data_IF_344915085588
#
_entry.id   IF_344915085588
#
_cell.length_a   1.000
_cell.length_b   1.000
_cell.length_c   1.000
_cell.angle_alpha   90.00
_cell.angle_beta   90.00
_cell.angle_gamma   90.00
#
_symmetry.space_group_name_H-M   'P 1'
#
loop_
_entity.id
_entity.type
_entity.pdbx_description
1 polymer ?
#
# COMPACT_ATOMS: atom_id res chain seq x y z
N UNK A 1 -12.95 -10.31 22.73
CA UNK A 1 -11.78 -11.10 22.07
C UNK A 1 -10.54 -10.01 21.95
N UNK A 2 -9.53 -9.61 22.39
CA UNK A 2 -8.49 -9.14 22.35
C UNK A 2 -7.47 -9.46 21.22
N UNK A 3 -7.76 -9.90 20.29
CA UNK A 3 -7.28 -10.72 19.00
C UNK A 3 -7.88 -10.78 17.59
N UNK A 4 -7.66 -10.82 16.92
CA UNK A 4 -8.41 -11.44 15.16
C UNK A 4 -7.22 -11.60 14.36
N UNK A 5 -7.50 -12.74 13.50
CA UNK A 5 -6.82 -12.82 12.45
C UNK A 5 -7.54 -12.79 11.33
N UNK A 6 -6.43 -11.92 10.40
CA UNK A 6 -6.87 -11.48 8.91
C UNK A 6 -5.99 -12.06 7.82
N UNK A 7 -6.50 -12.86 7.26
CA UNK A 7 -5.83 -13.68 6.17
C UNK A 7 -6.07 -12.23 4.42
N UNK A 8 -5.03 -12.00 4.01
CA UNK A 8 -4.71 -11.08 3.04
C UNK A 8 -6.03 -11.25 2.06
N UNK A 9 -6.01 -13.00 1.78
CA UNK A 9 -6.80 -13.63 0.01
C UNK A 9 -7.92 -13.96 0.46
N UNK A 10 -8.33 -13.36 2.32
CA UNK A 10 -10.04 -12.66 2.27
C UNK A 10 -10.59 -12.57 1.97
N UNK A 11 -10.21 -11.06 1.81
CA UNK A 11 -10.05 -9.68 1.35
C UNK A 11 -10.60 -9.14 -0.01
N UNK A 12 -11.74 -8.81 0.05
CA UNK A 12 -11.84 -8.47 -1.54
C UNK A 12 -13.03 -7.29 -1.40
N UNK A 13 -12.27 -6.32 -1.93
CA UNK A 13 -13.12 -4.47 -1.99
C UNK A 13 -14.14 -4.87 -3.58
N UNK A 14 -15.50 -4.14 -2.83
CA UNK A 14 -16.06 -4.14 -4.14
C UNK A 14 -15.28 -2.87 -5.15
N UNK A 15 -14.02 -2.08 -4.64
CA UNK A 15 -13.83 -0.94 -5.57
C UNK A 15 -12.62 -1.46 -5.25
N UNK A 16 -11.67 -0.45 -6.47
CA UNK A 16 -10.19 -0.13 -6.31
C UNK A 16 -9.94 0.58 -4.93
N UNK A 17 -8.96 -0.09 -4.74
CA UNK A 17 -8.44 0.64 -3.14
C UNK A 17 -9.11 0.86 -2.09
N UNK A 18 -10.08 0.13 -1.71
CA UNK A 18 -11.16 -0.41 -1.09
C UNK A 18 -10.33 -0.84 0.07
N UNK A 19 -10.25 -0.27 1.57
CA UNK A 19 -9.59 -0.64 2.34
C UNK A 19 -10.03 -1.80 3.58
N UNK A 20 -9.54 -2.47 4.49
CA UNK A 20 -10.13 -2.95 5.13
C UNK A 20 -8.91 -2.46 6.39
N UNK A 21 -9.72 -1.59 7.48
CA UNK A 21 -9.14 -1.02 8.28
C UNK A 21 -8.63 -2.22 9.52
N UNK A 22 -7.31 -2.31 10.26
CA UNK A 22 -7.09 -3.30 10.85
C UNK A 22 -6.47 -2.81 12.57
N UNK A 23 -6.00 -1.56 12.72
CA UNK A 23 -6.00 -1.04 13.47
C UNK A 23 -5.64 0.66 13.18
N UNK A 24 -5.06 1.03 14.24
CA UNK A 24 -4.82 2.33 14.65
C UNK A 24 -4.26 2.79 15.93
N UNK A 25 -2.91 2.81 15.38
CA UNK A 25 -2.01 3.06 17.04
C UNK A 25 -1.14 4.29 16.92
N UNK A 26 -1.09 5.20 17.67
CA UNK A 26 -0.75 6.54 17.98
C UNK A 26 -0.53 7.22 16.51
N UNK A 27 -2.05 7.56 15.92
CA UNK A 27 -1.86 7.97 15.12
C UNK A 27 -1.81 7.68 13.39
N UNK A 28 -1.32 6.44 13.75
CA UNK A 28 -0.82 5.78 12.50
C UNK A 28 -1.54 4.78 12.02
N UNK A 29 -2.52 4.55 10.75
CA UNK A 29 -3.39 3.44 10.85
C UNK A 29 -2.82 2.31 10.03
N UNK A 30 -3.01 0.70 9.89
CA UNK A 30 -2.55 -0.11 9.22
C UNK A 30 -4.01 -0.49 8.75
N UNK A 31 -3.77 -0.30 7.49
CA UNK A 31 -4.93 -0.90 6.26
C UNK A 31 -4.62 -2.17 5.58
N UNK A 32 -5.44 -3.09 5.06
CA UNK A 32 -5.17 -3.53 3.83
C UNK A 32 -6.03 -3.63 3.18
N UNK A 33 -5.56 -3.23 1.92
CA UNK A 33 -6.45 -2.66 0.42
C UNK A 33 -6.13 -3.82 -0.48
N UNK A 34 -7.38 -3.60 -1.02
CA UNK A 34 -7.52 -4.89 -2.06
C UNK A 34 -7.79 -4.03 -3.25
N UNK A 35 -6.86 -4.02 -4.70
CA UNK A 35 -7.19 -3.29 -5.36
C UNK A 35 -6.56 -4.13 -7.28
N UNK A 36 -7.21 -3.64 -8.43
CA UNK A 36 -6.84 -4.12 -9.75
C UNK A 36 -6.82 -3.13 -10.49
N UNK A 37 -6.62 -1.97 -9.84
CA UNK A 37 -6.63 -0.73 -10.63
C UNK A 37 -5.25 0.00 -10.08
N UNK A 38 -3.95 0.98 -11.17
CA UNK A 38 -3.51 1.92 -10.61
C UNK A 38 -4.05 2.86 -9.71
N UNK A 39 -2.95 3.52 -8.61
CA UNK A 39 -3.43 4.35 -8.28
C UNK A 39 -3.01 5.78 -8.73
N UNK A 40 -3.06 6.77 -7.87
CA UNK A 40 -2.39 7.77 -8.79
C UNK A 40 -1.00 8.40 -8.29
N UNK A 41 -0.20 9.34 -8.80
CA UNK A 41 0.82 9.70 -8.21
C UNK A 41 0.56 10.49 -6.66
N UNK A 42 1.49 10.06 -5.79
CA UNK A 42 0.84 11.13 -4.73
C UNK A 42 2.56 11.22 -3.78
N UNK A 43 2.07 11.68 -2.85
CA UNK A 43 3.13 12.66 -1.55
C UNK A 43 2.49 11.92 -0.68
N UNK A 44 2.90 11.32 0.31
CA UNK A 44 2.05 11.51 1.69
C UNK A 44 3.22 12.32 2.45
N UNK A 45 2.32 12.71 3.28
CA UNK A 45 2.50 13.40 4.87
C UNK A 45 3.68 13.18 5.60
N UNK A 46 4.24 11.77 5.36
CA UNK A 46 4.89 10.88 6.53
C UNK A 46 4.73 9.65 5.94
N UNK A 47 5.72 9.19 6.51
CA UNK A 47 6.53 8.08 5.85
C UNK A 47 5.19 6.69 5.49
N UNK A 48 5.85 5.73 4.81
CA UNK A 48 4.53 5.06 4.63
C UNK A 48 5.06 3.41 4.23
N UNK A 49 4.86 2.74 4.73
CA UNK A 49 5.24 0.88 4.89
C UNK A 49 4.27 0.41 3.88
N UNK A 50 4.73 -0.43 2.50
CA UNK A 50 3.81 -0.92 1.48
C UNK A 50 4.04 -2.53 1.07
N UNK A 51 3.66 -3.07 1.83
CA UNK A 51 3.44 -4.54 1.82
C UNK A 51 2.78 -5.10 0.90
N UNK A 52 3.78 -5.98 -0.22
CA UNK A 52 2.25 -6.96 -1.06
C UNK A 52 2.40 -8.27 -0.27
N UNK A 53 0.60 -8.49 -0.09
CA UNK A 53 0.79 -9.65 0.92
C UNK A 53 -0.12 -10.32 -0.40
N UNK A 54 -0.21 -10.23 -1.64
CA UNK A 54 -0.89 -11.39 -2.17
C UNK A 54 -0.67 -10.53 -4.00
N UNK A 55 -0.24 -10.80 -4.92
CA UNK A 55 -0.16 -10.52 -6.07
C UNK A 55 1.01 -9.64 -6.53
N UNK A 56 1.44 -9.09 -7.44
CA UNK A 56 2.27 -8.54 -8.05
C UNK A 56 2.43 -6.73 -8.24
N UNK A 57 2.85 -5.45 -8.11
CA UNK A 57 2.90 -4.42 -8.07
C UNK A 57 3.91 -3.85 -8.63
N UNK A 58 3.96 -3.28 -9.37
CA UNK A 58 5.13 -2.51 -10.18
C UNK A 58 4.72 -1.04 -9.41
N UNK A 59 5.88 -0.75 -8.79
CA UNK A 59 6.09 0.64 -7.98
C UNK A 59 7.00 1.80 -8.21
N UNK A 60 6.20 2.57 -9.55
CA UNK A 60 7.03 3.96 -10.02
C UNK A 60 7.14 5.43 -8.67
N UNK A 61 8.54 5.37 -9.24
CA UNK A 61 8.69 6.60 -8.19
C UNK A 61 9.61 7.44 -8.21
N UNK A 62 9.60 8.83 -7.75
CA UNK A 62 11.36 9.32 -8.08
C UNK A 62 12.32 9.68 -7.16
N UNK A 63 13.47 9.37 -7.68
CA UNK A 63 14.14 9.59 -6.74
C UNK A 63 15.34 10.77 -7.75
N UNK A 64 15.45 11.61 -6.78
CA UNK A 64 16.24 13.04 -7.62
C UNK A 64 15.73 13.13 -9.10
N UNK A 65 14.67 13.18 -8.92
CA UNK A 65 14.10 14.10 -10.56
C UNK A 65 13.67 13.29 -11.36
N UNK A 66 14.15 11.70 -10.97
CA UNK A 66 14.09 10.78 -12.21
C UNK A 66 13.26 9.45 -11.70
N UNK A 67 12.27 9.37 -12.68
CA UNK A 67 10.94 8.27 -12.20
C UNK A 67 12.07 6.91 -12.72
N UNK A 68 11.40 6.07 -11.71
CA UNK A 68 12.25 4.88 -11.34
C UNK A 68 11.38 3.48 -11.21
N UNK A 69 11.23 2.52 -11.44
CA UNK A 69 10.42 1.51 -10.89
C UNK A 69 10.92 0.05 -10.47
N UNK A 70 10.05 -0.40 -9.52
CA UNK A 70 10.70 -1.48 -9.53
C UNK A 70 9.03 -3.08 -9.50
N UNK A 71 9.44 -3.57 -9.36
CA UNK A 71 8.44 -4.62 -9.40
C UNK A 71 8.42 -5.27 -7.94
N UNK A 72 7.37 -5.33 -7.29
CA UNK A 72 7.25 -6.18 -6.15
C UNK A 72 6.26 -7.26 -6.28
N UNK A 73 6.93 -8.12 -5.17
CA UNK A 73 6.25 -9.25 -5.74
C UNK A 73 5.46 -9.57 -3.83
N UNK A 74 4.40 -10.96 -4.05
CA UNK A 74 4.32 -11.26 -2.38
C UNK A 74 5.45 -11.04 -1.52
N UNK A 75 5.48 -10.47 -0.42
CA UNK A 75 6.37 -10.82 0.85
C UNK A 75 7.54 -9.55 0.16
N UNK A 76 7.23 -8.68 -0.72
CA UNK A 76 8.17 -7.84 -0.91
C UNK A 76 7.53 -6.46 -0.19
N UNK A 77 8.92 -5.56 0.19
CA UNK A 77 8.12 -4.02 0.90
C UNK A 77 8.43 -3.10 0.20
N UNK A 78 7.85 -2.41 -0.04
CA UNK A 78 8.75 -0.47 -0.27
C UNK A 78 8.29 0.19 0.64
N UNK A 79 9.42 0.61 1.12
CA UNK A 79 9.39 2.26 2.21
C UNK A 79 9.12 3.21 1.68
N UNK A 80 8.04 4.31 1.29
CA UNK A 80 8.06 5.59 1.37
C UNK A 80 8.83 6.12 2.82
N UNK A 81 9.86 7.09 2.50
CA UNK A 81 10.30 8.29 3.07
C UNK A 81 9.46 9.42 2.87
N UNK A 82 9.53 10.09 3.53
CA UNK A 82 8.43 11.67 3.88
C UNK A 82 9.23 12.08 2.56
N UNK A 83 8.41 12.91 1.58
CA UNK A 83 8.65 13.03 0.39
C UNK A 83 8.83 12.35 -1.01
N UNK A 84 8.72 11.31 -0.66
CA UNK A 84 8.86 10.10 -1.62
C UNK A 84 7.71 10.46 -2.66
N UNK A 85 7.76 10.67 -4.06
CA UNK A 85 6.81 10.92 -4.75
C UNK A 85 6.19 9.48 -5.83
N UNK A 86 5.83 8.57 -5.46
CA UNK A 86 4.92 7.15 -6.41
C UNK A 86 3.89 6.91 -6.20
N UNK A 87 3.82 6.06 -6.93
CA UNK A 87 1.89 5.53 -7.59
C UNK A 87 2.46 3.97 -8.17
N UNK A 88 1.52 3.47 -7.18
CA UNK A 88 1.60 1.59 -7.63
C UNK A 88 0.71 1.27 -8.46
N UNK A 89 1.21 0.19 -9.32
CA UNK A 89 -0.05 -0.43 -10.87
C UNK A 89 0.35 -1.60 -10.54
N UNK A 90 -0.59 -2.27 -9.56
CA UNK A 90 -0.87 -3.51 -9.74
C UNK A 90 -1.01 -3.68 -11.14
N UNK A 91 -0.03 -5.41 -10.75
CA UNK A 91 -0.05 -6.49 -12.35
C UNK A 91 -1.44 -7.04 -12.39
N UNK A 92 -2.83 -6.89 -12.68
CA UNK A 92 -3.86 -8.20 -11.77
C UNK A 92 -4.41 -7.66 -10.71
N UNK A 93 -4.90 -8.38 -10.07
CA UNK A 93 -5.45 -8.23 -8.48
C UNK A 93 -4.41 -8.41 -7.47
N UNK A 94 -4.06 -7.11 -6.53
CA UNK A 94 -3.25 -7.01 -5.14
C UNK A 94 -3.72 -6.50 -4.14
N UNK A 95 -3.35 -7.31 -2.82
CA UNK A 95 -3.33 -7.12 -1.47
C UNK A 95 -2.34 -6.66 -1.06
N UNK A 96 -2.68 -5.41 -0.67
CA UNK A 96 -1.67 -4.12 0.46
C UNK A 96 -1.57 -4.49 1.75
N UNK A 97 -0.65 -4.58 2.47
CA UNK A 97 -0.70 -3.92 3.60
C UNK A 97 0.04 -2.18 3.78
N UNK A 98 -0.63 -1.91 3.74
CA UNK A 98 -0.32 -0.30 3.94
C UNK A 98 -0.46 0.40 5.37
N UNK A 99 0.44 0.89 6.16
CA UNK A 99 0.87 1.58 7.01
C UNK A 99 1.43 2.85 7.09
N UNK A 100 0.81 3.72 7.41
CA UNK A 100 1.02 5.28 7.26
C UNK A 100 0.42 6.19 8.27
N UNK A 101 0.55 7.46 7.98
CA UNK A 101 0.05 8.43 9.27
C UNK A 101 -1.64 8.30 8.75
N UNK A 102 -2.49 8.45 9.59
CA UNK A 102 -4.04 8.52 9.24
C UNK A 102 -4.27 9.94 8.64
N UNK A 103 -5.05 9.60 7.81
CA UNK A 103 -5.48 10.65 6.98
C UNK A 103 -4.22 11.03 5.79
N UNK A 104 -3.44 10.35 5.71
CA UNK A 104 -2.72 10.29 4.45
C UNK A 104 -2.90 9.82 3.25
N UNK A 105 -2.84 10.42 1.82
CA UNK A 105 -3.64 9.90 0.52
C UNK A 105 -2.41 8.90 -0.27
#
# INVERSE_FOLDING_TARGET
MAHKIIRSTDFTATRAWGGLDITEMNGISVRLHWTDEPYKWHINDGEEVFAVMDGVVEMHYKERGEAKSVLLETGDIFYAGIGTEHVAHPQGEARILVIEKVGSV
#
